data_IF_581051976181
#
_entry.id   IF_581051976181
#
_cell.length_a   1.000
_cell.length_b   1.000
_cell.length_c   1.000
_cell.angle_alpha   90.00
_cell.angle_beta   90.00
_cell.angle_gamma   90.00
#
_symmetry.space_group_name_H-M   'P 1'
#
loop_
_entity.id
_entity.type
_entity.pdbx_description
1 polymer ?
#
# COMPACT_ATOMS: atom_id res chain seq x y z
N UNK A 1 11.44 -35.65 3.26
CA UNK A 1 11.64 -34.13 2.88
C UNK A 1 11.47 -32.90 3.47
N UNK A 2 11.88 -32.27 3.59
CA UNK A 2 11.18 -31.11 5.13
C UNK A 2 10.21 -30.65 4.96
N UNK A 3 8.77 -30.45 5.70
CA UNK A 3 8.38 -29.46 6.56
C UNK A 3 8.58 -27.94 7.18
N UNK A 4 7.27 -27.66 7.23
CA UNK A 4 7.65 -26.17 8.05
C UNK A 4 7.48 -25.42 6.52
N UNK A 5 6.79 -25.03 5.90
CA UNK A 5 5.83 -23.83 5.28
C UNK A 5 5.00 -23.21 6.20
N UNK A 6 5.57 -22.52 7.52
CA UNK A 6 4.70 -21.74 8.38
C UNK A 6 3.76 -21.18 7.46
N UNK A 7 2.45 -21.68 7.74
CA UNK A 7 1.39 -20.34 7.78
C UNK A 7 1.51 -19.92 9.51
N UNK A 8 1.34 -18.55 9.30
CA UNK A 8 1.55 -18.12 10.80
C UNK A 8 0.00 -17.76 10.99
N UNK A 9 -0.54 -18.68 11.93
CA UNK A 9 -1.70 -18.42 12.44
C UNK A 9 -1.95 -17.00 12.83
N UNK A 10 -2.48 -16.32 12.47
CA UNK A 10 -3.46 -15.19 13.00
C UNK A 10 -4.31 -15.46 13.88
N UNK A 11 -3.87 -16.41 14.53
CA UNK A 11 -5.02 -16.99 15.99
C UNK A 11 -3.83 -16.62 16.84
N UNK A 12 -3.36 -15.03 17.26
CA UNK A 12 -2.86 -14.52 18.61
C UNK A 12 -3.84 -13.66 18.64
N UNK A 13 -4.76 -13.36 19.45
CA UNK A 13 -5.66 -12.64 20.04
C UNK A 13 -5.54 -11.53 19.34
N UNK A 14 -6.88 -10.60 19.39
CA UNK A 14 -7.38 -9.30 19.06
C UNK A 14 -6.44 -8.02 19.92
N UNK A 15 -5.55 -8.99 21.07
CA UNK A 15 -4.53 -7.87 21.88
C UNK A 15 -3.42 -8.48 21.54
N UNK A 16 -2.99 -8.78 20.67
CA UNK A 16 -1.35 -9.59 20.01
C UNK A 16 -0.97 -8.56 18.90
N UNK A 17 -1.42 -8.14 18.61
CA UNK A 17 -0.98 -6.92 17.60
C UNK A 17 -0.40 -6.15 18.40
N UNK A 18 0.70 -6.06 18.91
CA UNK A 18 1.79 -5.65 19.71
C UNK A 18 2.27 -4.58 18.58
N UNK A 19 2.27 -3.30 18.93
CA UNK A 19 2.95 -2.68 17.81
C UNK A 19 4.44 -2.87 17.96
N UNK A 20 5.49 -3.22 16.95
CA UNK A 20 6.45 -4.22 17.14
C UNK A 20 7.45 -2.94 17.10
N UNK A 21 7.57 -2.80 18.07
CA UNK A 21 8.99 -1.48 19.02
C UNK A 21 10.35 -1.95 18.49
N UNK A 22 10.81 -2.55 17.22
CA UNK A 22 11.78 -3.28 16.18
C UNK A 22 11.33 -3.42 15.02
N UNK A 23 12.19 -2.99 14.20
CA UNK A 23 11.95 -3.62 13.13
C UNK A 23 13.30 -4.43 12.92
N UNK A 24 12.30 -5.84 12.78
CA UNK A 24 13.73 -7.08 12.89
C UNK A 24 13.71 -6.86 10.88
N UNK A 25 15.15 -7.52 10.65
CA UNK A 25 15.60 -7.19 9.20
C UNK A 25 15.23 -8.36 8.60
N UNK A 26 14.12 -9.42 9.01
CA UNK A 26 13.30 -10.22 8.13
C UNK A 26 11.93 -9.71 7.92
N UNK A 27 11.52 -8.78 8.25
CA UNK A 27 9.71 -7.93 8.25
C UNK A 27 9.52 -7.96 6.72
N UNK A 28 10.10 -7.98 5.60
CA UNK A 28 10.05 -7.59 4.35
C UNK A 28 9.58 -9.06 3.75
N UNK A 29 9.72 -9.95 4.67
CA UNK A 29 9.17 -11.08 4.15
C UNK A 29 8.15 -11.98 4.75
N UNK A 30 7.47 -11.25 5.54
CA UNK A 30 6.47 -11.83 6.09
C UNK A 30 5.29 -11.14 5.18
N UNK A 31 4.44 -12.26 4.90
CA UNK A 31 2.93 -12.04 3.94
C UNK A 31 2.27 -12.50 5.27
N UNK A 32 1.24 -11.30 5.29
CA UNK A 32 -0.29 -11.78 6.28
C UNK A 32 -1.23 -12.17 4.83
N UNK A 33 -1.64 -13.18 5.74
CA UNK A 33 -2.57 -13.80 4.90
C UNK A 33 -4.00 -13.63 5.62
N UNK A 34 -5.13 -13.14 4.77
CA UNK A 34 -6.18 -12.72 5.69
C UNK A 34 -7.95 -13.31 4.52
N UNK A 35 -8.17 -13.94 4.89
CA UNK A 35 -9.96 -14.22 4.49
C UNK A 35 -10.59 -13.18 4.78
N UNK A 36 -11.38 -12.33 3.65
CA UNK A 36 -12.07 -10.94 3.74
C UNK A 36 -13.75 -11.48 4.12
N UNK A 37 -14.12 -12.89 4.01
CA UNK A 37 -15.59 -13.12 4.12
C UNK A 37 -15.40 -13.57 5.64
N UNK A 38 -14.84 -13.50 6.53
CA UNK A 38 -14.94 -13.84 7.96
C UNK A 38 -15.56 -12.58 8.49
N UNK A 39 -16.19 -12.83 9.44
CA UNK A 39 -16.82 -11.93 9.92
C UNK A 39 -15.88 -11.18 10.88
N UNK A 40 -14.66 -11.61 11.44
CA UNK A 40 -13.94 -11.19 12.13
C UNK A 40 -12.69 -9.73 11.31
N UNK A 41 -12.93 -10.13 9.90
CA UNK A 41 -11.63 -9.54 9.12
C UNK A 41 -11.24 -7.84 9.18
N UNK A 42 -12.73 -7.40 8.99
CA UNK A 42 -13.14 -5.87 8.59
C UNK A 42 -12.32 -5.17 10.27
N UNK A 43 -12.49 -5.78 11.76
CA UNK A 43 -12.21 -5.66 12.46
C UNK A 43 -10.47 -6.08 12.80
N UNK A 44 -10.47 -6.84 12.23
CA UNK A 44 -8.59 -7.07 12.39
C UNK A 44 -7.68 -6.29 11.34
N UNK A 45 -8.35 -5.60 9.86
CA UNK A 45 -7.91 -5.19 9.16
C UNK A 45 -7.72 -3.23 10.50
N UNK A 46 -8.99 -2.89 10.47
CA UNK A 46 -8.54 -1.97 11.68
C UNK A 46 -7.95 -1.92 12.31
N UNK A 47 -7.54 -2.99 13.47
CA UNK A 47 -6.42 -2.98 14.24
C UNK A 47 -5.10 -2.63 13.54
N UNK A 48 -5.21 -3.24 12.55
CA UNK A 48 -3.93 -3.69 11.40
C UNK A 48 -3.60 -2.08 11.23
N UNK A 49 -4.43 -0.95 10.74
CA UNK A 49 -4.50 0.00 10.72
C UNK A 49 -3.89 0.79 11.25
N UNK A 50 -4.61 0.98 12.92
CA UNK A 50 -4.34 1.42 13.47
C UNK A 50 -2.79 0.68 14.41
N UNK A 51 -2.27 0.21 13.97
CA UNK A 51 -0.74 -0.39 14.66
C UNK A 51 0.11 0.00 13.31
N UNK A 52 -0.49 0.53 11.98
CA UNK A 52 0.97 1.11 11.06
C UNK A 52 1.04 -0.26 10.43
N UNK A 53 0.20 -1.28 10.77
CA UNK A 53 0.99 -2.39 9.50
C UNK A 53 0.26 -2.27 7.98
N UNK A 54 -0.07 -1.50 7.89
CA UNK A 54 0.13 -1.21 5.95
C UNK A 54 1.19 -0.82 5.67
N UNK A 55 1.90 -0.27 6.34
CA UNK A 55 3.18 0.63 5.51
C UNK A 55 4.27 -0.33 5.42
N UNK A 56 5.50 0.05 4.65
CA UNK A 56 6.70 -1.22 4.25
C UNK A 56 6.92 -1.05 5.32
N UNK A 57 7.74 -2.36 5.59
CA UNK A 57 7.82 -3.58 4.74
C UNK A 57 6.28 -4.58 5.11
N UNK A 58 5.75 -4.40 5.16
CA UNK A 58 4.72 -5.22 5.62
C UNK A 58 4.06 -5.71 4.66
N UNK A 59 3.29 -6.73 4.12
CA UNK A 59 2.22 -7.82 2.75
C UNK A 59 1.27 -7.80 3.59
N UNK A 60 0.33 -7.59 2.57
CA UNK A 60 -0.73 -8.17 2.96
C UNK A 60 -1.37 -9.14 1.42
N UNK A 61 -1.81 -10.36 1.91
CA UNK A 61 -2.88 -11.03 0.12
C UNK A 61 -4.27 -11.38 1.09
N UNK A 62 -5.31 -10.61 0.68
CA UNK A 62 -6.46 -10.87 1.38
C UNK A 62 -7.23 -11.34 0.09
N UNK A 63 -7.98 -12.61 0.28
CA UNK A 63 -8.68 -13.68 -0.53
C UNK A 63 -10.05 -13.06 -0.07
N UNK A 64 -11.20 -13.50 -1.08
CA UNK A 64 -12.45 -13.01 -1.33
C UNK A 64 -13.06 -14.18 -2.30
N UNK A 65 -13.94 -15.38 -1.59
CA UNK A 65 -14.30 -16.17 -2.68
C UNK A 65 -15.88 -15.77 -2.49
N UNK A 66 -16.11 -14.97 -3.94
CA UNK A 66 -17.29 -14.36 -4.59
C UNK A 66 -18.38 -16.03 -4.54
N UNK A 67 -17.97 -17.45 -4.74
CA UNK A 67 -18.50 -18.06 -4.98
C UNK A 67 -19.47 -19.20 -3.57
N UNK A 68 -18.79 -18.88 -2.73
CA UNK A 68 -19.48 -19.20 -1.21
C UNK A 68 -20.57 -17.84 -0.67
N UNK A 69 -21.86 -18.05 -1.28
CA UNK A 69 -23.02 -16.97 -0.38
C UNK A 69 -23.48 -16.24 -1.14
N UNK A 70 -25.13 -16.29 -1.39
CA UNK A 70 -26.05 -15.59 -1.84
C UNK A 70 -26.21 -14.27 -1.39
N UNK A 71 -26.19 -14.15 -0.36
CA UNK A 71 -26.16 -13.18 1.06
C UNK A 71 -24.83 -12.40 1.33
N UNK A 72 -23.68 -12.06 0.98
CA UNK A 72 -22.51 -11.43 1.39
C UNK A 72 -23.08 -10.18 1.05
N UNK A 73 -22.87 -9.44 1.71
CA UNK A 73 -23.00 -7.37 1.62
C UNK A 73 -22.15 -7.33 0.66
N UNK A 74 -22.45 -6.87 -0.86
CA UNK A 74 -21.50 -6.11 -1.71
C UNK A 74 -21.32 -5.42 -1.30
N UNK A 75 -20.57 -5.65 -0.16
CA UNK A 75 -19.01 -4.69 0.48
C UNK A 75 -18.00 -4.46 -0.27
N UNK A 76 -17.68 -3.28 -0.82
CA UNK A 76 -17.15 -3.05 -2.09
C UNK A 76 -15.58 -2.85 -1.21
N UNK A 77 -14.46 -2.99 -2.01
CA UNK A 77 -13.15 -2.60 -1.60
C UNK A 77 -13.17 -0.95 -1.14
N UNK A 78 -13.74 -0.14 -1.52
CA UNK A 78 -13.85 1.09 -1.34
C UNK A 78 -14.60 1.21 0.16
N UNK A 79 -15.82 0.75 0.32
CA UNK A 79 -16.53 0.44 1.70
C UNK A 79 -15.26 -0.52 2.77
N UNK A 80 -14.71 -1.18 2.65
CA UNK A 80 -13.69 -1.89 3.23
C UNK A 80 -12.21 -1.08 3.74
N UNK A 81 -12.12 -0.21 2.80
CA UNK A 81 -10.79 0.08 3.01
C UNK A 81 -11.27 1.99 3.25
N UNK A 82 -12.45 2.34 3.53
CA UNK A 82 -12.80 3.92 3.56
C UNK A 82 -11.87 4.92 4.56
N UNK A 83 -11.63 4.17 5.65
CA UNK A 83 -10.55 5.13 6.92
C UNK A 83 -9.49 4.54 7.04
N UNK A 84 -8.56 3.60 6.27
CA UNK A 84 -7.66 2.94 6.40
C UNK A 84 -6.34 3.68 5.81
N UNK A 85 -5.64 4.19 6.55
CA UNK A 85 -4.21 4.47 5.74
C UNK A 85 -3.23 3.81 5.04
N UNK A 86 -3.79 3.22 3.41
CA UNK A 86 -3.36 2.56 2.87
C UNK A 86 -3.07 3.26 1.29
N UNK A 87 -1.47 3.50 1.43
CA UNK A 87 -1.03 4.47 1.07
C UNK A 87 0.05 4.05 -0.17
N UNK A 88 0.81 4.87 -0.87
CA UNK A 88 1.00 4.18 -1.95
C UNK A 88 2.49 2.96 -1.55
N UNK A 89 3.13 3.26 -0.60
CA UNK A 89 3.98 2.32 -0.39
C UNK A 89 3.18 1.15 -0.02
N UNK A 90 2.01 1.18 0.75
CA UNK A 90 1.54 -0.06 1.42
C UNK A 90 1.28 -1.25 0.21
N UNK A 91 1.97 -2.51 0.49
CA UNK A 91 1.32 -3.79 -0.13
C UNK A 91 0.29 -4.38 -0.04
N UNK A 92 -0.83 -4.29 -0.49
CA UNK A 92 -2.13 -4.90 0.06
C UNK A 92 -2.59 -5.33 -1.52
N UNK A 93 -3.13 -5.96 -1.56
CA UNK A 93 -3.28 -7.32 -2.50
C UNK A 93 -4.75 -8.09 -2.08
N UNK A 94 -5.73 -7.59 -2.94
CA UNK A 94 -7.01 -9.10 -2.79
C UNK A 94 -7.26 -9.65 -3.78
N UNK A 95 -7.00 -11.14 -3.91
CA UNK A 95 -7.70 -12.17 -4.53
C UNK A 95 -8.70 -12.21 -4.31
N UNK A 96 -9.22 -12.22 -5.62
CA UNK A 96 -11.34 -12.57 -5.72
C UNK A 96 -11.65 -13.60 -5.78
N UNK A 97 -11.98 -15.02 -5.58
CA UNK A 97 -12.65 -15.60 -6.99
C UNK A 97 -13.79 -14.98 -8.03
N UNK A 98 -13.67 -15.29 -9.14
CA UNK A 98 -14.49 -14.93 -9.88
C UNK A 98 -15.43 -16.36 -10.11
N UNK A 99 -16.87 -16.35 -10.09
CA UNK A 99 -17.72 -17.51 -11.03
C UNK A 99 -17.50 -17.81 -12.09
N UNK A 100 -16.91 -17.50 -12.97
CA UNK A 100 -16.39 -17.69 -14.06
C UNK A 100 -15.00 -18.77 -14.08
N UNK A 101 -15.35 -20.36 -14.32
CA UNK A 101 -14.29 -21.19 -14.75
C UNK A 101 -13.42 -20.82 -15.83
N UNK A 102 -12.03 -20.88 -15.44
CA UNK A 102 -11.46 -21.06 -16.88
C UNK A 102 -10.47 -22.01 -17.10
N UNK A 103 -10.27 -22.58 -17.94
CA UNK A 103 -9.79 -24.47 -18.10
C UNK A 103 -10.01 -25.19 -16.99
N UNK A 104 -11.09 -25.00 -16.66
CA UNK A 104 -11.36 -25.89 -15.49
C UNK A 104 -11.31 -25.55 -13.60
N UNK A 105 -10.62 -24.78 -13.76
CA UNK A 105 -10.88 -24.20 -12.24
C UNK A 105 -11.17 -22.78 -12.41
N UNK A 106 -11.56 -22.48 -10.66
CA UNK A 106 -11.93 -20.97 -10.20
C UNK A 106 -10.85 -20.65 -10.59
N UNK A 107 -11.06 -19.22 -11.57
CA UNK A 107 -10.13 -17.99 -11.81
C UNK A 107 -10.35 -17.08 -10.56
N UNK A 108 -8.82 -16.57 -10.61
CA UNK A 108 -8.72 -15.80 -9.21
C UNK A 108 -8.10 -14.44 -9.57
N UNK A 109 -8.71 -13.09 -9.31
CA UNK A 109 -8.53 -11.60 -10.03
C UNK A 109 -7.58 -11.43 -8.33
N UNK A 110 -6.49 -10.90 -8.86
CA UNK A 110 -5.53 -10.24 -8.22
C UNK A 110 -5.88 -8.69 -8.36
N UNK A 111 -6.07 -7.83 -7.06
CA UNK A 111 -6.19 -6.49 -7.38
C UNK A 111 -5.28 -5.70 -6.02
N UNK A 112 -4.45 -5.03 -6.50
CA UNK A 112 -3.92 -4.18 -5.50
C UNK A 112 -4.32 -2.63 -5.19
N UNK A 113 -4.57 -2.80 -3.72
CA UNK A 113 -5.47 -1.62 -3.53
C UNK A 113 -4.67 -0.08 -2.45
N UNK A 114 -4.66 0.87 -2.66
CA UNK A 114 -4.47 1.63 -1.95
C UNK A 114 -4.78 3.70 -2.28
N UNK A 115 -4.59 4.15 -1.75
CA UNK A 115 -4.46 5.57 -1.88
C UNK A 115 -3.94 6.58 -2.56
N UNK A 116 -3.24 7.76 -3.41
CA UNK A 116 -2.42 8.55 -3.36
C UNK A 116 -2.34 9.27 -1.77
N UNK A 117 -3.26 9.75 -1.54
CA UNK A 117 -3.48 10.39 -0.11
C UNK A 117 -4.58 10.24 1.00
N UNK A 118 -4.96 11.11 2.16
CA UNK A 118 -5.72 10.95 2.81
C UNK A 118 -7.15 11.27 2.76
N UNK A 119 -7.24 12.39 1.86
CA UNK A 119 -8.75 12.69 1.23
C UNK A 119 -8.78 12.32 0.12
N UNK A 120 -8.22 11.36 -0.71
CA UNK A 120 -8.00 11.08 -1.81
C UNK A 120 -8.91 9.47 -1.82
N UNK A 121 -9.74 8.79 -3.22
CA UNK A 121 -10.00 8.01 -3.39
C UNK A 121 -9.27 6.74 -3.51
N UNK A 122 -9.60 5.50 -2.77
CA UNK A 122 -9.34 4.16 -2.82
C UNK A 122 -8.94 3.76 -4.73
N UNK A 123 -8.09 3.11 -5.06
CA UNK A 123 -7.41 2.78 -6.40
C UNK A 123 -6.96 1.64 -6.44
N UNK A 124 -7.34 0.59 -7.28
CA UNK A 124 -7.65 -0.40 -7.25
C UNK A 124 -6.96 -0.73 -9.10
N UNK A 125 -5.65 -1.34 -8.43
CA UNK A 125 -4.79 -1.66 -9.71
C UNK A 125 -4.91 -3.25 -9.95
N UNK A 126 -5.12 -4.06 -11.20
CA UNK A 126 -5.27 -4.99 -11.63
C UNK A 126 -3.76 -5.40 -11.57
N UNK A 127 -3.44 -6.70 -11.02
CA UNK A 127 -2.27 -7.46 -10.66
C UNK A 127 -2.20 -8.48 -11.53
N UNK A 128 -3.55 -8.95 -12.55
CA UNK A 128 -3.39 -9.78 -12.85
C UNK A 128 -4.43 -11.39 -12.47
N UNK A 129 -4.20 -12.82 -13.21
CA UNK A 129 -5.10 -13.45 -12.62
C UNK A 129 -4.32 -14.87 -12.03
N UNK A 130 -4.78 -15.81 -10.99
CA UNK A 130 -4.48 -16.91 -10.80
C UNK A 130 -5.81 -18.15 -11.05
N UNK A 131 -5.10 -18.71 -11.88
CA UNK A 131 -5.59 -20.43 -12.00
C UNK A 131 -4.58 -21.33 -11.24
N UNK A 132 -5.62 -22.44 -11.06
CA UNK A 132 -5.19 -23.82 -10.51
C UNK A 132 -4.12 -24.45 -11.11
N UNK A 133 -4.43 -24.42 -12.86
CA UNK A 133 -3.78 -25.35 -13.91
C UNK A 133 -2.75 -24.30 -14.25
N UNK A 134 -2.61 -22.91 -14.35
CA UNK A 134 -1.69 -21.91 -14.92
C UNK A 134 -0.80 -21.14 -14.02
N UNK A 135 -1.30 -20.87 -12.68
CA UNK A 135 -0.57 -20.56 -11.72
C UNK A 135 -0.53 -18.88 -11.36
N UNK A 136 0.28 -17.94 -11.57
CA UNK A 136 0.07 -16.93 -11.15
C UNK A 136 0.66 -16.06 -12.68
N UNK A 137 -0.32 -15.37 -13.10
CA UNK A 137 -0.34 -14.85 -14.30
C UNK A 137 -0.45 -13.15 -14.12
N UNK A 138 0.66 -12.15 -13.65
CA UNK A 138 1.24 -11.51 -13.71
C UNK A 138 0.91 -10.20 -14.87
N UNK A 139 0.40 -9.25 -14.74
CA UNK A 139 0.14 -7.72 -15.84
C UNK A 139 1.34 -7.32 -15.73
N UNK A 140 1.78 -7.21 -14.40
CA UNK A 140 3.02 -6.05 -14.25
C UNK A 140 3.83 -6.31 -12.94
N UNK A 141 5.45 -6.65 -13.57
CA UNK A 141 6.21 -7.38 -12.64
C UNK A 141 7.03 -6.47 -11.72
N UNK A 142 6.89 -4.86 -12.30
CA UNK A 142 7.49 -3.42 -11.40
C UNK A 142 6.83 -3.50 -10.05
N UNK A 143 8.16 -3.33 -9.21
CA UNK A 143 8.00 -2.76 -7.61
C UNK A 143 7.02 -1.92 -7.58
N UNK A 144 6.19 -1.72 -6.34
CA UNK A 144 5.54 -0.90 -5.79
C UNK A 144 5.84 0.65 -6.08
N UNK A 145 6.86 0.80 -5.73
CA UNK A 145 7.50 2.43 -6.02
C UNK A 145 8.09 2.95 -7.52
N UNK A 146 7.96 1.79 -8.73
CA UNK A 146 7.81 2.34 -9.97
C UNK A 146 6.23 2.18 -10.68
N UNK A 147 5.60 1.16 -9.91
CA UNK A 147 4.04 1.78 -10.17
C UNK A 147 3.50 2.67 -9.83
N UNK A 148 3.30 2.89 -8.55
CA UNK A 148 2.64 4.00 -7.98
C UNK A 148 3.44 5.62 -7.75
N UNK A 149 4.34 5.93 -9.07
CA UNK A 149 5.12 7.39 -9.44
C UNK A 149 4.05 8.16 -9.26
N UNK A 150 3.14 8.20 -9.91
CA UNK A 150 1.81 9.44 -9.90
C UNK A 150 1.12 9.21 -8.92
N UNK A 151 1.44 10.19 -7.98
CA UNK A 151 0.48 11.21 -6.67
C UNK A 151 -0.78 11.59 -6.97
N UNK A 152 -1.85 11.39 -8.25
CA UNK A 152 -2.64 12.77 -8.56
C UNK A 152 -2.69 13.86 -8.05
N UNK A 153 -1.99 14.91 -8.25
CA UNK A 153 -2.01 15.86 -7.21
C UNK A 153 -2.08 16.25 -6.37
N UNK A 154 -1.27 15.06 -5.38
CA UNK A 154 -1.32 15.07 -3.38
C UNK A 154 -0.67 16.10 -3.21
N UNK A 155 -0.85 16.76 -2.42
CA UNK A 155 -0.17 17.77 -1.60
C UNK A 155 0.88 17.40 -0.56
N UNK A 156 2.08 17.73 -1.15
CA UNK A 156 3.04 16.91 -0.03
C UNK A 156 3.88 17.87 0.61
N UNK A 157 4.06 17.52 2.20
CA UNK A 157 4.53 18.43 3.05
C UNK A 157 5.51 18.31 2.80
N UNK A 158 6.20 19.51 2.89
CA UNK A 158 7.76 19.56 2.79
C UNK A 158 8.21 20.89 3.80
N UNK A 159 9.67 20.05 4.45
CA UNK A 159 10.05 21.08 5.44
C UNK A 159 11.71 21.82 4.90
N UNK A 160 11.59 23.12 5.25
CA UNK A 160 13.54 23.90 5.11
C UNK A 160 13.47 24.54 5.98
N UNK A 161 15.20 24.59 5.94
CA UNK A 161 15.49 25.22 7.20
C UNK A 161 16.10 26.19 7.12
N UNK A 162 15.87 27.72 7.57
CA UNK A 162 16.32 28.50 7.28
C UNK A 162 17.04 29.47 8.08
N UNK A 163 18.47 30.15 7.62
CA UNK A 163 18.66 30.52 8.96
C UNK A 163 18.55 32.21 8.77
N UNK A 164 18.36 33.25 7.61
CA UNK A 164 18.00 34.28 7.24
C UNK A 164 16.59 33.99 6.59
N UNK A 165 15.74 35.04 7.33
CA UNK A 165 14.29 35.15 6.88
C UNK A 165 13.89 35.48 5.64
N UNK A 166 15.00 36.18 4.56
CA UNK A 166 15.02 36.55 3.64
C UNK A 166 15.35 35.52 2.51
N UNK A 167 15.44 33.95 3.09
CA UNK A 167 16.22 33.35 1.76
C UNK A 167 14.98 32.82 1.23
N UNK A 168 13.71 32.80 1.45
CA UNK A 168 12.46 32.25 1.16
C UNK A 168 11.60 33.15 0.09
N UNK A 169 12.44 34.29 -0.47
CA UNK A 169 12.50 35.09 -1.58
C UNK A 169 13.34 34.63 -2.65
N UNK A 170 14.78 33.93 -2.25
CA UNK A 170 15.92 33.85 -3.28
C UNK A 170 16.13 32.59 -3.12
N UNK A 171 14.80 31.23 -3.30
CA UNK A 171 15.10 30.15 -3.08
C UNK A 171 15.56 29.79 -4.88
N UNK A 172 15.46 30.86 -5.35
CA UNK A 172 15.24 29.97 -7.11
C UNK A 172 16.24 31.23 -7.73
N UNK A 173 16.49 32.32 -7.68
CA UNK A 173 17.42 33.32 -8.39
C UNK A 173 18.75 33.30 -7.91
N UNK A 174 19.35 32.62 -7.79
CA UNK A 174 20.95 31.92 -6.71
C UNK A 174 21.29 33.40 -6.11
N UNK A 175 20.79 34.80 -5.96
CA UNK A 175 21.17 35.88 -4.68
C UNK A 175 21.25 35.37 -3.50
N UNK A 176 22.58 35.74 -3.29
CA UNK A 176 23.05 35.87 -1.46
C UNK A 176 22.96 34.35 -1.42
N UNK A 177 24.17 33.22 -2.79
CA UNK A 177 24.30 32.16 -2.50
C UNK A 177 25.48 31.61 -1.49
N UNK A 178 25.81 32.32 -0.43
CA UNK A 178 26.39 32.28 0.51
C UNK A 178 25.73 31.91 1.84
N UNK A 179 24.22 32.46 1.63
CA UNK A 179 23.51 32.36 2.74
C UNK A 179 22.44 31.35 2.44
N UNK A 180 22.19 30.36 3.56
CA UNK A 180 21.35 29.12 3.51
C UNK A 180 21.59 28.44 2.14
N UNK A 181 23.14 28.19 1.60
CA UNK A 181 23.04 27.52 0.12
C UNK A 181 22.68 25.87 0.03
N UNK A 182 22.66 24.77 1.50
CA UNK A 182 22.27 24.12 1.21
C UNK A 182 20.48 23.70 0.93
N UNK A 183 20.00 24.81 1.68
CA UNK A 183 18.60 24.96 1.39
C UNK A 183 18.10 25.76 0.08
N UNK A 184 18.74 26.40 -0.72
CA UNK A 184 18.81 26.68 -1.92
C UNK A 184 19.14 25.81 -3.09
N UNK A 185 20.23 25.40 -2.64
CA UNK A 185 20.91 23.94 -3.59
C UNK A 185 19.49 22.88 -3.99
N UNK A 186 19.08 22.80 -2.42
CA UNK A 186 18.22 21.85 -2.59
C UNK A 186 16.23 21.82 -3.03
N UNK A 187 16.41 23.10 -2.75
CA UNK A 187 14.68 23.71 -3.24
C UNK A 187 14.22 23.32 -4.71
N UNK A 188 14.93 23.14 -5.51
CA UNK A 188 14.80 22.53 -7.08
C UNK A 188 15.02 21.14 -7.32
N UNK A 189 15.55 20.46 -6.11
CA UNK A 189 14.71 19.21 -6.52
C UNK A 189 14.42 18.97 -5.93
N UNK A 190 13.17 19.62 -4.90
CA UNK A 190 12.26 19.44 -4.02
C UNK A 190 11.01 19.76 -5.13
N UNK A 191 11.23 20.13 -6.46
CA UNK A 191 10.48 20.84 -7.10
C UNK A 191 10.77 19.21 -8.19
N UNK A 192 11.74 19.29 -8.74
CA UNK A 192 11.76 18.37 -9.54
C UNK A 192 11.33 16.93 -9.35
N UNK A 193 11.36 16.48 -7.95
CA UNK A 193 10.98 15.15 -7.69
C UNK A 193 9.37 15.26 -7.45
N UNK A 194 9.09 16.64 -6.73
CA UNK A 194 7.20 16.33 -6.96
C UNK A 194 6.72 16.80 -7.79
N UNK A 195 7.36 17.11 -9.56
CA UNK A 195 7.01 17.49 -10.58
C UNK A 195 6.85 15.78 -11.50
N UNK A 196 8.12 15.07 -11.06
CA UNK A 196 8.35 13.72 -11.33
C UNK A 196 6.91 12.93 -10.88
N UNK A 197 6.79 13.16 -9.47
CA UNK A 197 5.25 12.02 -9.00
C UNK A 197 4.33 13.15 -9.36
N UNK A 198 4.03 13.87 -10.53
CA UNK A 198 2.68 14.47 -10.16
C UNK A 198 2.10 15.18 -8.90
N UNK A 199 2.66 16.00 -8.29
CA UNK A 199 2.46 15.75 -6.89
C UNK A 199 2.25 17.32 -6.93
N UNK A 200 1.82 18.03 -5.90
CA UNK A 200 1.86 19.80 -5.36
C UNK A 200 2.70 20.09 -4.22
#
# INVERSE_FOLDING_TARGET
>A
MSRSGLAHEIRAELGGLEVRTGRDLWDHRVLHVLDLDCDYAVPLLRAANASGMFSAPTRWLLLRDRTIGENVTDDTLEQTFQDMAVYPDSEVTVATASLEVVDGSIAWQMTSVYRPGPFRELLAENRGTWTADRGVRAIDLRPTSRRRRDLRRTTLKSCLVMTDPDTINHLTDYENKHIDPITKANYPWVLHIASRMNAT
#
